data_IF_978266850264
#
_entry.id   IF_978266850264
#
_cell.length_a   1.000
_cell.length_b   1.000
_cell.length_c   1.000
_cell.angle_alpha   90.00
_cell.angle_beta   90.00
_cell.angle_gamma   90.00
#
_symmetry.space_group_name_H-M   'P 1'
#
loop_
_entity.id
_entity.type
_entity.pdbx_description
1 polymer ?
#
# COMPACT_ATOMS: atom_id res chain seq x y z
N UNK A 1 31.27 -3.37 8.49
CA UNK A 1 30.09 -3.15 9.28
C UNK A 1 30.07 -2.34 8.36
N UNK A 2 28.74 -1.87 7.92
CA UNK A 2 28.18 -1.37 6.60
C UNK A 2 27.44 -0.07 7.57
N UNK A 3 27.89 0.92 7.29
CA UNK A 3 27.00 2.04 7.75
C UNK A 3 25.97 2.80 7.43
N UNK A 4 24.81 2.68 8.45
CA UNK A 4 23.39 2.73 8.74
C UNK A 4 23.06 4.45 8.87
N UNK A 5 22.41 5.41 7.72
CA UNK A 5 22.48 6.49 8.35
C UNK A 5 20.65 6.47 8.35
N UNK A 6 20.18 7.29 8.80
CA UNK A 6 18.77 7.91 9.46
C UNK A 6 18.44 9.52 9.17
N UNK A 7 17.80 9.42 8.26
CA UNK A 7 17.45 10.74 7.55
C UNK A 7 16.33 11.17 8.31
N UNK A 8 16.10 11.66 9.27
CA UNK A 8 14.48 12.41 9.60
C UNK A 8 14.13 13.89 9.06
N UNK A 9 15.00 14.29 8.47
CA UNK A 9 14.99 15.80 7.79
C UNK A 9 14.21 15.82 6.75
N UNK A 10 13.36 16.47 6.28
CA UNK A 10 12.95 16.70 4.67
C UNK A 10 13.96 17.00 3.82
N UNK A 11 14.38 18.40 4.52
CA UNK A 11 15.44 19.02 3.20
C UNK A 11 16.46 17.75 2.50
N UNK A 12 16.82 17.15 3.66
CA UNK A 12 18.33 16.65 3.50
C UNK A 12 17.61 14.94 2.91
N UNK A 13 16.10 14.56 2.95
CA UNK A 13 15.88 13.42 2.31
C UNK A 13 15.80 13.60 0.89
N UNK A 14 15.38 14.88 0.30
CA UNK A 14 15.44 15.48 -0.79
C UNK A 14 16.30 15.61 -1.48
N UNK A 15 16.95 16.34 -0.76
CA UNK A 15 18.35 16.46 -1.53
C UNK A 15 19.15 14.97 -1.87
N UNK A 16 19.42 14.34 -0.95
CA UNK A 16 19.78 13.09 -0.97
C UNK A 16 19.41 11.69 -2.00
N UNK A 17 18.20 11.68 -1.65
CA UNK A 17 17.14 10.85 -2.46
C UNK A 17 16.44 11.45 -3.62
N UNK A 18 16.21 12.44 -4.00
CA UNK A 18 15.57 13.24 -5.09
C UNK A 18 16.61 14.09 -5.95
N UNK A 19 17.83 14.66 -5.13
CA UNK A 19 18.82 15.47 -6.29
C UNK A 19 20.26 14.36 -6.52
N UNK A 20 20.12 13.50 -5.69
CA UNK A 20 21.27 12.46 -5.84
C UNK A 20 20.82 11.26 -6.25
N UNK A 21 19.79 10.83 -6.15
CA UNK A 21 18.97 9.49 -6.71
C UNK A 21 20.13 8.56 -7.35
N UNK A 22 20.26 8.90 -8.16
CA UNK A 22 21.49 8.02 -9.05
C UNK A 22 22.73 7.66 -8.23
N UNK A 23 23.05 8.06 -7.10
CA UNK A 23 23.74 7.52 -5.88
C UNK A 23 23.29 6.70 -5.00
N UNK A 24 22.38 7.20 -4.71
CA UNK A 24 21.20 6.55 -3.15
C UNK A 24 20.34 5.69 -3.04
N UNK A 25 19.69 6.13 -4.58
CA UNK A 25 18.06 5.12 -4.79
C UNK A 25 18.26 3.35 -4.93
N UNK A 26 19.29 3.31 -5.03
CA UNK A 26 19.74 1.51 -5.11
C UNK A 26 19.05 0.88 -3.40
N UNK A 27 18.57 -0.33 -3.41
CA UNK A 27 18.46 -0.68 -2.64
C UNK A 27 19.59 -1.87 -2.00
N UNK A 28 19.95 -2.34 -0.49
CA UNK A 28 20.69 -2.61 0.38
C UNK A 28 20.51 -4.56 -0.54
N UNK A 29 21.41 -5.10 -0.46
CA UNK A 29 21.10 -6.85 -0.86
C UNK A 29 20.77 -7.67 0.60
N UNK A 30 19.75 -8.16 1.00
CA UNK A 30 19.80 -9.03 1.81
C UNK A 30 20.00 -11.07 1.20
N UNK A 31 21.30 -11.00 1.16
CA UNK A 31 21.55 -12.23 0.94
C UNK A 31 20.61 -13.44 1.09
N UNK A 32 19.78 -13.57 1.97
CA UNK A 32 18.57 -14.77 1.94
C UNK A 32 17.71 -14.18 1.14
N UNK A 33 17.20 -13.10 0.86
CA UNK A 33 16.27 -13.28 -0.17
C UNK A 33 16.32 -12.97 -1.70
N UNK A 34 17.76 -12.09 -1.52
CA UNK A 34 18.33 -12.49 -3.17
C UNK A 34 18.77 -14.05 -3.28
N UNK A 35 19.16 -14.77 -2.90
CA UNK A 35 19.56 -15.96 -2.94
C UNK A 35 18.60 -17.10 -2.91
N UNK A 36 17.59 -16.91 -1.98
CA UNK A 36 16.01 -18.28 -1.75
C UNK A 36 14.73 -17.54 -2.26
N UNK A 37 14.68 -16.44 -1.77
CA UNK A 37 13.37 -16.11 -1.63
C UNK A 37 12.84 -15.60 -2.82
N UNK A 38 13.73 -14.67 -3.48
CA UNK A 38 13.72 -13.38 -4.50
C UNK A 38 14.70 -13.85 -5.39
N UNK A 39 15.27 -15.00 -5.86
CA UNK A 39 16.64 -14.72 -6.74
C UNK A 39 16.33 -14.29 -7.80
N UNK A 40 15.00 -13.90 -8.49
CA UNK A 40 14.53 -13.22 -10.00
C UNK A 40 14.24 -11.77 -9.59
N UNK A 41 14.23 -11.74 -8.07
CA UNK A 41 14.69 -10.17 -8.20
C UNK A 41 13.30 -9.42 -8.71
N UNK A 42 12.10 -9.78 -8.68
CA UNK A 42 10.40 -9.77 -9.06
C UNK A 42 9.94 -8.69 -7.75
N UNK A 43 10.47 -8.74 -6.70
CA UNK A 43 10.02 -7.62 -5.32
C UNK A 43 10.59 -6.21 -6.07
N UNK A 44 10.22 -5.30 -7.15
CA UNK A 44 11.03 -4.00 -6.92
C UNK A 44 10.80 -3.38 -6.24
N UNK A 45 10.06 -3.32 -4.97
CA UNK A 45 10.82 -2.57 -3.70
C UNK A 45 11.81 -3.00 -3.18
N UNK A 46 12.07 -4.33 -3.21
CA UNK A 46 13.47 -4.15 -2.36
C UNK A 46 14.87 -4.99 -3.54
N UNK A 47 14.66 -4.73 -4.80
CA UNK A 47 15.52 -5.05 -5.87
C UNK A 47 16.33 -3.81 -5.91
N UNK A 48 17.79 -4.18 -6.65
CA UNK A 48 18.49 -3.34 -7.07
C UNK A 48 17.33 -2.80 -8.32
N UNK A 49 17.99 -1.35 -9.17
CA UNK A 49 17.85 -0.70 -9.98
C UNK A 49 18.53 -1.57 -11.14
N UNK A 50 18.01 -2.75 -11.98
CA UNK A 50 18.14 -3.59 -12.96
C UNK A 50 17.14 -3.08 -14.12
N UNK A 51 17.38 -3.71 -15.05
CA UNK A 51 16.34 -3.60 -16.60
C UNK A 51 15.12 -4.03 -15.85
N UNK A 52 14.90 -4.80 -15.50
CA UNK A 52 13.61 -5.36 -15.18
C UNK A 52 12.99 -4.45 -13.91
N UNK A 53 13.55 -3.83 -13.12
CA UNK A 53 12.86 -2.69 -12.40
C UNK A 53 12.64 -1.88 -12.50
N UNK A 54 13.58 -0.94 -14.09
CA UNK A 54 12.96 0.14 -14.96
C UNK A 54 11.60 -0.74 -15.68
N UNK A 55 12.02 -1.48 -16.25
CA UNK A 55 10.55 -2.26 -16.97
C UNK A 55 9.51 -1.97 -16.18
N UNK A 56 8.96 -2.56 -14.86
CA UNK A 56 8.28 -2.57 -13.57
C UNK A 56 7.64 -1.15 -13.29
N UNK A 57 8.60 0.23 -13.35
CA UNK A 57 8.44 1.36 -13.07
C UNK A 57 7.52 2.25 -14.51
N UNK A 58 8.27 1.91 -15.69
CA UNK A 58 7.72 1.87 -16.58
C UNK A 58 6.19 1.75 -16.86
N UNK A 59 5.87 0.22 -16.66
CA UNK A 59 4.53 -0.04 -16.69
C UNK A 59 3.66 0.18 -16.15
N UNK A 60 3.98 0.31 -14.18
CA UNK A 60 3.38 1.03 -13.42
C UNK A 60 3.15 2.42 -13.61
N UNK A 61 3.86 3.08 -14.16
CA UNK A 61 3.63 4.82 -14.15
C UNK A 61 2.58 4.66 -15.30
N UNK A 62 2.70 3.69 -16.69
CA UNK A 62 1.53 3.76 -17.15
C UNK A 62 0.05 3.75 -16.61
N UNK A 63 -0.01 2.58 -15.55
CA UNK A 63 -1.63 2.55 -14.93
C UNK A 63 -1.66 3.71 -13.62
N UNK A 64 -0.58 4.38 -13.28
CA UNK A 64 -0.81 5.47 -12.46
C UNK A 64 -1.48 6.50 -12.86
N UNK A 65 -1.22 6.31 -14.35
CA UNK A 65 -1.54 7.49 -15.43
C UNK A 65 -3.19 7.30 -15.66
N UNK A 66 -3.77 6.16 -16.03
CA UNK A 66 -4.37 5.76 -15.88
C UNK A 66 -5.90 5.81 -14.64
N UNK A 67 -4.84 5.73 -13.71
CA UNK A 67 -5.87 5.97 -12.23
C UNK A 67 -6.14 7.31 -12.22
N UNK A 68 -4.97 8.59 -12.33
CA UNK A 68 -5.20 9.41 -12.38
C UNK A 68 -6.21 10.04 -13.12
N UNK A 69 -6.49 9.66 -14.31
CA UNK A 69 -7.46 9.87 -15.35
C UNK A 69 -8.89 9.22 -15.12
N UNK A 70 -8.78 8.74 -13.69
CA UNK A 70 -10.59 8.67 -13.49
C UNK A 70 -10.99 7.44 -14.26
N UNK A 71 -10.24 6.49 -14.47
CA UNK A 71 -10.41 5.28 -14.94
C UNK A 71 -11.27 3.81 -14.05
N UNK A 72 -10.41 4.15 -12.82
CA UNK A 72 -10.58 3.12 -11.78
C UNK A 72 -11.74 3.66 -10.52
N UNK A 73 -12.35 4.83 -10.96
CA UNK A 73 -13.24 5.73 -10.07
C UNK A 73 -14.77 5.04 -9.63
N UNK A 74 -15.12 4.09 -10.79
CA UNK A 74 -16.50 3.39 -10.24
C UNK A 74 -15.92 1.99 -9.61
N UNK A 75 -15.29 1.35 -9.51
CA UNK A 75 -14.40 0.38 -8.75
C UNK A 75 -14.61 0.48 -7.44
N UNK A 76 -13.95 2.12 -7.45
CA UNK A 76 -13.46 2.54 -6.19
C UNK A 76 -14.81 3.02 -5.29
N UNK A 77 -15.86 3.99 -6.04
CA UNK A 77 -17.09 3.71 -5.41
C UNK A 77 -18.02 2.74 -5.36
N UNK A 78 -17.99 1.74 -5.85
CA UNK A 78 -18.76 0.69 -6.11
C UNK A 78 -17.89 0.11 -4.48
N UNK A 79 -16.46 -0.38 -4.17
CA UNK A 79 -16.36 -1.08 -2.69
C UNK A 79 -16.62 -0.49 -1.92
N UNK A 80 -16.37 0.95 -1.78
CA UNK A 80 -16.65 2.14 -1.00
C UNK A 80 -18.36 2.02 -0.48
N UNK A 81 -18.95 2.10 -1.41
CA UNK A 81 -20.81 1.48 -0.95
C UNK A 81 -20.78 0.26 -0.10
N UNK A 82 -20.16 -0.76 -0.70
CA UNK A 82 -20.47 -1.91 -0.21
C UNK A 82 -20.04 -2.34 1.15
N UNK A 83 -18.73 -1.34 1.42
CA UNK A 83 -18.02 -1.90 2.44
C UNK A 83 -19.25 -0.49 3.54
N UNK A 84 -19.64 0.20 3.25
CA UNK A 84 -21.24 1.21 4.08
C UNK A 84 -21.81 -0.09 3.86
N UNK A 85 -22.52 -0.81 3.16
CA UNK A 85 -23.64 -1.34 3.41
C UNK A 85 -22.91 -2.65 4.35
N UNK A 86 -21.80 -3.29 4.43
CA UNK A 86 -21.41 -4.27 5.26
C UNK A 86 -21.73 -3.62 6.84
N UNK A 87 -21.17 -2.66 6.76
CA UNK A 87 -21.11 -2.07 8.14
C UNK A 87 -22.57 -1.31 8.80
N UNK A 88 -23.66 -1.44 7.89
CA UNK A 88 -24.89 -0.92 8.16
C UNK A 88 -25.36 -2.37 8.64
N UNK A 89 -24.90 -3.48 7.99
CA UNK A 89 -25.40 -4.59 8.22
C UNK A 89 -25.19 -4.94 9.43
N UNK A 90 -23.57 -4.89 10.00
CA UNK A 90 -23.06 -5.58 11.00
C UNK A 90 -22.90 -4.55 11.87
N UNK A 91 -23.40 -3.61 12.08
CA UNK A 91 -23.49 -2.35 12.82
C UNK A 91 -22.00 -1.90 13.85
N UNK A 92 -21.51 -2.00 12.10
CA UNK A 92 -20.11 -1.57 12.70
C UNK A 92 -19.13 -2.65 14.17
N UNK A 93 -19.68 -3.74 14.15
CA UNK A 93 -19.16 -4.24 15.23
C UNK A 93 -17.99 -5.38 14.80
N UNK A 94 -17.19 -5.39 13.56
CA UNK A 94 -16.60 -6.23 12.83
C UNK A 94 -15.39 -4.77 12.28
N UNK A 95 -15.07 -4.09 12.82
CA UNK A 95 -15.19 -2.61 12.01
C UNK A 95 -13.92 -3.16 11.37
N UNK A 96 -12.87 -3.86 11.76
CA UNK A 96 -11.55 -4.00 11.24
C UNK A 96 -11.46 -4.98 9.95
N UNK A 97 -12.19 -6.01 9.84
CA UNK A 97 -12.35 -6.96 8.49
C UNK A 97 -13.32 -5.99 7.35
N UNK A 98 -14.10 -4.72 7.93
CA UNK A 98 -14.34 -4.54 6.59
C UNK A 98 -13.43 -3.52 6.12
N UNK A 99 -12.61 -2.90 6.95
CA UNK A 99 -11.72 -1.55 6.50
C UNK A 99 -10.49 -2.99 5.69
N UNK A 100 -10.10 -3.73 6.22
CA UNK A 100 -9.21 -4.96 5.71
C UNK A 100 -9.98 -5.49 4.31
N UNK A 101 -11.14 -6.09 4.23
CA UNK A 101 -11.73 -6.96 3.06
C UNK A 101 -12.15 -5.33 2.38
N UNK A 102 -12.66 -4.18 2.37
CA UNK A 102 -12.16 -3.22 1.42
C UNK A 102 -11.08 -2.94 0.44
N UNK A 103 -9.95 -2.97 1.69
CA UNK A 103 -9.02 -2.49 0.72
C UNK A 103 -8.51 -3.56 -0.13
N UNK A 104 -8.39 -4.78 0.12
CA UNK A 104 -7.93 -5.94 -0.58
C UNK A 104 -8.92 -6.31 -1.70
N UNK A 105 -10.39 -6.07 -2.07
CA UNK A 105 -10.90 -6.38 -2.76
C UNK A 105 -10.93 -5.70 -3.90
N UNK A 106 -10.86 -4.03 -3.67
CA UNK A 106 -10.03 -2.99 -4.56
C UNK A 106 -8.73 -3.14 -5.01
N UNK A 107 -7.86 -3.66 -4.23
CA UNK A 107 -6.72 -3.75 -4.97
C UNK A 107 -6.64 -5.45 -6.07
N UNK A 108 -7.15 -6.18 -5.55
CA UNK A 108 -7.39 -7.22 -5.98
C UNK A 108 -8.19 -7.76 -7.32
N UNK A 109 -9.26 -6.74 -6.97
CA UNK A 109 -10.60 -6.25 -8.48
C UNK A 109 -9.75 -5.77 -9.35
N UNK A 110 -8.69 -4.40 -9.48
CA UNK A 110 -7.80 -3.95 -10.20
C UNK A 110 -6.54 -4.42 -10.61
N UNK A 111 -6.36 -5.37 -9.79
CA UNK A 111 -5.05 -6.22 -10.14
C UNK A 111 -5.42 -7.14 -11.20
N UNK A 112 -5.76 -8.08 -10.47
CA UNK A 112 -6.46 -9.50 -11.39
C UNK A 112 -7.54 -9.85 -11.21
N UNK A 113 -8.83 -8.88 -11.13
CA UNK A 113 -10.16 -9.03 -11.50
C UNK A 113 -10.93 -9.61 -9.75
N UNK A 114 -9.90 -9.94 -8.98
CA UNK A 114 -10.37 -11.13 -8.39
C UNK A 114 -11.63 -10.30 -6.77
N UNK A 115 -12.86 -10.24 -7.60
CA UNK A 115 -13.74 -9.48 -6.06
C UNK A 115 -13.77 -9.95 -4.82
N UNK A 116 -13.67 -9.55 -4.24
CA UNK A 116 -14.23 -10.11 -2.49
C UNK A 116 -15.28 -10.10 -1.26
N UNK A 117 -16.02 -10.17 -1.77
CA UNK A 117 -17.33 -9.07 -1.41
C UNK A 117 -17.50 -9.70 -0.09
N UNK A 118 -16.44 -11.16 0.38
CA UNK A 118 -16.80 -11.34 1.80
C UNK A 118 -15.85 -10.66 2.80
N UNK A 119 -14.52 -10.88 2.12
CA UNK A 119 -13.34 -10.97 2.98
C UNK A 119 -12.74 -12.59 3.33
N UNK A 120 -13.73 -13.19 2.85
CA UNK A 120 -13.79 -14.80 3.78
C UNK A 120 -13.01 -15.70 2.30
N UNK A 121 -12.85 -15.31 1.40
CA UNK A 121 -12.42 -16.04 0.03
C UNK A 121 -11.11 -16.86 0.54
N UNK A 122 -11.28 -17.99 -0.14
CA UNK A 122 -9.85 -19.07 0.33
C UNK A 122 -8.72 -18.37 -0.47
N UNK A 123 -8.85 -17.56 -1.70
CA UNK A 123 -7.60 -17.24 -2.52
C UNK A 123 -7.30 -15.48 -1.85
N UNK A 124 -8.45 -14.67 -1.17
CA UNK A 124 -7.73 -13.45 -0.21
C UNK A 124 -6.88 -14.37 0.96
N UNK A 125 -7.65 -15.41 1.57
CA UNK A 125 -6.59 -15.84 2.71
C UNK A 125 -5.45 -16.00 2.67
N UNK A 126 -5.35 -17.02 1.19
CA UNK A 126 -3.92 -17.57 0.48
C UNK A 126 -2.95 -16.16 0.65
N UNK A 127 -3.07 -15.66 -0.44
CA UNK A 127 -2.62 -14.11 -0.45
C UNK A 127 -2.18 -13.45 1.20
N UNK A 128 -3.30 -13.54 1.69
CA UNK A 128 -2.81 -12.83 2.89
C UNK A 128 -1.73 -13.42 3.57
N UNK A 129 -1.82 -14.90 3.58
CA UNK A 129 -0.75 -15.98 4.24
C UNK A 129 0.54 -15.75 3.60
N UNK A 130 0.49 -15.73 2.43
CA UNK A 130 1.68 -15.44 1.22
C UNK A 130 2.59 -14.30 2.12
N UNK A 131 1.40 -13.24 1.62
CA UNK A 131 2.37 -11.62 2.52
C UNK A 131 2.97 -11.49 3.63
N UNK A 132 2.14 -12.31 4.75
CA UNK A 132 2.78 -12.86 6.23
C UNK A 132 4.12 -13.46 5.98
N UNK A 133 3.86 -14.62 5.19
CA UNK A 133 5.38 -15.16 5.43
C UNK A 133 6.52 -14.61 4.78
N UNK A 134 6.42 -13.82 3.70
CA UNK A 134 7.45 -13.06 3.22
C UNK A 134 7.99 -12.36 4.21
N UNK A 135 7.04 -11.48 4.91
CA UNK A 135 7.12 -10.52 5.84
C UNK A 135 8.29 -10.57 6.77
N UNK A 136 8.29 -12.40 7.26
CA UNK A 136 9.15 -13.40 8.39
C UNK A 136 10.48 -13.04 6.97
N UNK A 137 10.28 -13.57 6.41
CA UNK A 137 11.05 -13.89 5.31
C UNK A 137 12.28 -13.00 4.68
N UNK A 138 11.81 -11.38 4.65
CA UNK A 138 12.56 -10.07 4.59
C UNK A 138 12.98 -9.69 5.65
N UNK A 139 12.78 -10.17 7.00
CA UNK A 139 13.40 -9.81 7.53
C UNK A 139 15.08 -10.40 8.11
N UNK A 140 15.39 -9.14 7.95
CA UNK A 140 17.38 -9.17 8.42
C UNK A 140 17.45 -10.53 9.62
N UNK A 141 16.95 -10.64 10.56
CA UNK A 141 17.23 -11.93 11.23
C UNK A 141 16.47 -13.38 10.96
N UNK A 142 15.77 -13.42 9.90
CA UNK A 142 15.42 -14.22 8.68
C UNK A 142 16.34 -15.69 8.85
N UNK A 143 17.13 -14.89 8.75
CA UNK A 143 18.67 -16.34 8.21
C UNK A 143 19.86 -16.15 8.82
N UNK A 144 20.66 -16.33 9.49
CA UNK A 144 22.09 -16.65 9.41
C UNK A 144 23.14 -15.78 8.57
N UNK A 145 22.86 -16.20 7.49
CA UNK A 145 23.67 -15.66 5.73
C UNK A 145 23.17 -14.16 6.07
N UNK A 146 22.00 -13.81 6.35
CA UNK A 146 22.04 -12.42 6.35
C UNK A 146 23.24 -11.43 7.58
N UNK A 147 23.63 -12.26 8.64
CA UNK A 147 24.85 -11.48 9.42
C UNK A 147 25.86 -11.97 8.99
N UNK A 148 26.30 -13.40 8.50
CA UNK A 148 27.37 -14.45 8.40
C UNK A 148 27.16 -14.33 7.19
N UNK A 149 27.30 -13.96 6.42
CA UNK A 149 27.25 -14.58 4.46
C UNK A 149 28.31 -15.37 3.80
N UNK A 150 28.87 -15.32 4.51
CA UNK A 150 30.06 -16.70 4.07
C UNK A 150 29.72 -17.82 4.38
N UNK A 151 28.81 -18.52 5.33
CA UNK A 151 28.35 -19.90 5.61
C UNK A 151 27.35 -20.27 4.73
N UNK A 152 27.14 -19.39 3.48
CA UNK A 152 26.22 -20.08 2.48
C UNK A 152 27.44 -20.43 1.43
N UNK A 153 28.66 -20.84 1.73
CA UNK A 153 29.50 -21.68 1.01
C UNK A 153 29.33 -23.06 1.48
N UNK A 154 28.70 -23.46 2.41
CA UNK A 154 28.72 -24.61 3.17
C UNK A 154 27.75 -25.65 2.08
N UNK A 155 28.47 -26.52 1.47
CA UNK A 155 27.41 -27.26 1.07
C UNK A 155 26.17 -28.23 1.71
N UNK A 156 25.74 -28.33 0.95
CA UNK A 156 24.44 -29.25 1.54
C UNK A 156 23.12 -28.83 1.99
N UNK A 157 21.76 -29.26 2.19
CA UNK A 157 20.91 -28.71 2.57
C UNK A 157 20.35 -28.16 3.65
N UNK A 158 21.14 -26.88 3.89
CA UNK A 158 21.39 -26.43 5.07
C UNK A 158 19.19 -26.15 5.39
N UNK A 159 19.17 -25.59 6.77
CA UNK A 159 17.71 -25.24 7.22
C UNK A 159 17.76 -24.00 6.27
N UNK A 160 18.02 -22.50 6.10
CA UNK A 160 17.55 -22.01 5.77
C UNK A 160 17.23 -21.72 3.66
N UNK A 161 17.95 -22.41 3.18
CA UNK A 161 17.82 -22.95 2.00
C UNK A 161 16.61 -24.01 1.80
N UNK A 162 16.11 -24.51 2.68
CA UNK A 162 14.41 -25.31 3.00
C UNK A 162 13.80 -24.40 3.59
N UNK A 163 14.14 -23.56 4.26
CA UNK A 163 12.98 -22.41 4.51
C UNK A 163 12.24 -21.99 3.14
N UNK A 164 12.68 -21.05 2.56
CA UNK A 164 12.64 -20.54 1.61
C UNK A 164 11.84 -21.59 0.16
N UNK A 165 12.13 -21.83 -0.37
CA UNK A 165 11.90 -23.43 -1.34
C UNK A 165 10.18 -22.93 -1.51
N UNK A 166 9.55 -23.38 -0.05
CA UNK A 166 8.13 -23.93 -0.30
C UNK A 166 7.26 -22.67 -0.78
N UNK A 167 7.60 -22.21 0.55
CA UNK A 167 7.23 -20.50 0.25
C UNK A 167 7.13 -19.85 -1.83
N UNK A 168 8.54 -20.11 -1.92
CA UNK A 168 8.54 -19.32 -3.73
C UNK A 168 7.57 -20.41 -4.33
N UNK A 169 8.00 -21.80 -4.56
CA UNK A 169 6.65 -22.48 -5.25
C UNK A 169 5.16 -22.03 -4.87
N UNK A 170 4.50 -22.16 -3.72
CA UNK A 170 3.16 -21.88 -3.12
C UNK A 170 2.92 -20.34 -3.96
N UNK A 171 3.78 -18.85 -3.88
CA UNK A 171 3.78 -17.87 -4.75
C UNK A 171 3.14 -17.86 -5.95
N UNK A 172 4.63 -18.76 -6.51
CA UNK A 172 4.54 -18.61 -7.88
C UNK A 172 3.26 -19.35 -8.63
N UNK A 173 2.34 -20.52 -7.91
CA UNK A 173 1.06 -21.12 -8.10
C UNK A 173 0.66 -20.14 -7.74
N UNK A 174 0.56 -19.84 -6.98
CA UNK A 174 -0.97 -18.35 -6.33
C UNK A 174 -0.59 -17.60 -7.96
N UNK A 175 -0.05 -16.60 -8.24
CA UNK A 175 0.29 -15.48 -9.21
C UNK A 175 0.01 -16.12 -10.52
N UNK A 176 0.45 -17.43 -11.00
CA UNK A 176 0.05 -17.63 -12.00
C UNK A 176 -1.39 -17.80 -12.16
N UNK A 177 -2.19 -18.50 -11.12
CA UNK A 177 -3.30 -18.86 -10.91
C UNK A 177 -4.24 -17.81 -11.41
N UNK A 178 -3.74 -16.43 -10.78
CA UNK A 178 -4.41 -15.28 -10.41
C UNK A 178 -4.36 -14.78 -11.99
N UNK A 179 -3.22 -14.52 -12.54
CA UNK A 179 -2.57 -14.27 -14.11
C UNK A 179 -3.48 -14.65 -14.87
N UNK A 180 -3.57 -15.76 -14.88
CA UNK A 180 -4.31 -16.72 -16.10
C UNK A 180 -5.72 -16.66 -16.03
N UNK A 181 -6.31 -16.39 -15.06
CA UNK A 181 -7.70 -16.01 -15.14
C UNK A 181 -7.58 -14.55 -15.24
N UNK A 182 -6.81 -13.53 -14.84
CA UNK A 182 -7.11 -12.35 -15.40
C UNK A 182 -7.07 -12.63 -17.53
N UNK A 183 -6.05 -13.17 -17.32
CA UNK A 183 -5.97 -13.39 -19.16
C UNK A 183 -6.92 -14.12 -19.50
N UNK A 184 -7.51 -15.23 -19.24
CA UNK A 184 -8.58 -16.03 -19.85
C UNK A 184 -10.40 -14.69 -19.98
N UNK A 185 -9.99 -14.34 -19.11
CA UNK A 185 -11.30 -13.36 -18.93
C UNK A 185 -12.45 -13.99 -17.96
N UNK A 186 -11.84 -15.23 -17.40
CA UNK A 186 -12.69 -15.81 -16.13
C UNK A 186 -12.89 -14.76 -14.68
N UNK A 187 -12.03 -13.47 -15.24
CA UNK A 187 -11.87 -12.65 -14.16
C UNK A 187 -13.23 -11.91 -14.43
N UNK A 188 -13.06 -10.81 -13.29
CA UNK A 188 -14.63 -10.28 -13.71
C UNK A 188 -14.94 -9.22 -14.36
N UNK A 189 -14.72 -9.48 -15.88
CA UNK A 189 -15.14 -9.56 -17.15
C UNK A 189 -14.31 -7.74 -17.33
N UNK A 190 -13.42 -6.80 -16.21
CA UNK A 190 -12.83 -5.81 -16.35
C UNK A 190 -11.37 -5.40 -16.89
N UNK A 191 -11.03 -4.70 -17.29
CA UNK A 191 -9.82 -4.19 -18.08
C UNK A 191 -8.90 -4.18 -16.48
N UNK A 192 -8.31 -5.56 -16.18
CA UNK A 192 -7.43 -5.84 -15.37
C UNK A 192 -5.95 -5.64 -15.17
N UNK A 193 -5.13 -5.02 -14.19
CA UNK A 193 -3.90 -4.32 -14.72
C UNK A 193 -3.15 -5.67 -15.18
N UNK A 194 -3.38 -7.15 -14.84
CA UNK A 194 -2.52 -8.09 -15.06
C UNK A 194 -2.74 -8.49 -16.62
N UNK A 195 -4.48 -8.19 -17.36
CA UNK A 195 -4.34 -8.87 -18.39
C UNK A 195 -3.91 -7.46 -19.45
N UNK A 196 -3.67 -6.13 -18.99
CA UNK A 196 -3.16 -4.80 -19.98
C UNK A 196 -1.34 -5.21 -19.77
N UNK A 197 -0.99 -5.75 -18.78
CA UNK A 197 0.35 -6.46 -18.76
C UNK A 197 0.79 -7.31 -20.14
N UNK A 198 -0.43 -8.84 -20.07
CA UNK A 198 -0.56 -9.90 -20.35
C UNK A 198 -0.59 -9.52 -21.87
N UNK A 199 -1.62 -9.21 -22.66
CA UNK A 199 -2.32 -9.13 -23.74
C UNK A 199 -1.61 -8.25 -24.60
N UNK A 200 -1.16 -8.94 -25.85
CA UNK A 200 -0.37 -8.18 -26.86
C UNK A 200 -1.51 -7.33 -27.69
N UNK A 201 -2.65 -7.34 -28.12
CA UNK A 201 -3.68 -6.95 -28.75
C UNK A 201 -4.33 -6.26 -27.42
N UNK A 202 -5.08 -4.91 -26.91
CA UNK A 202 -5.42 -3.93 -26.25
C UNK A 202 -6.49 -4.49 -26.49
N UNK A 203 -8.17 -4.78 -26.08
CA UNK A 203 -8.71 -4.68 -25.99
C UNK A 203 -9.87 -3.58 -24.78
N UNK A 204 -10.02 -2.63 -24.89
CA UNK A 204 -10.56 -1.98 -23.79
C UNK A 204 -12.00 -2.53 -23.61
N UNK A 205 -11.55 -3.08 -22.08
CA UNK A 205 -12.92 -3.62 -20.96
C UNK A 205 -13.35 -2.06 -19.89
N UNK A 206 -14.37 -2.47 -19.83
CA UNK A 206 -15.28 -1.60 -20.02
C UNK A 206 -15.39 -1.45 -18.00
N UNK A 207 -14.57 -0.93 -17.14
CA UNK A 207 -14.54 -1.04 -15.90
C UNK A 207 -16.09 -0.35 -15.14
N UNK A 208 -16.70 0.43 -16.09
CA UNK A 208 -18.07 0.81 -15.43
C UNK A 208 -19.29 -0.82 -15.61
N UNK A 209 -18.55 -1.87 -16.12
CA UNK A 209 -19.47 -3.25 -15.81
C UNK A 209 -19.97 -3.96 -14.72
N UNK A 210 -18.85 -3.72 -13.29
CA UNK A 210 -18.65 -3.61 -12.02
C UNK A 210 -19.69 -2.72 -11.31
N UNK A 211 -20.36 -1.36 -11.80
CA UNK A 211 -21.23 -0.56 -11.25
C UNK A 211 -22.55 -1.09 -12.06
N UNK A 212 -22.69 -1.06 -13.43
CA UNK A 212 -23.90 -1.82 -13.86
C UNK A 212 -24.09 -2.61 -13.63
N UNK A 213 -23.95 -3.82 -13.25
CA UNK A 213 -24.24 -5.09 -12.66
C UNK A 213 -24.89 -4.65 -11.31
N UNK A 214 -24.96 -3.54 -10.68
CA UNK A 214 -25.09 -3.29 -9.65
C UNK A 214 -25.93 -2.35 -9.55
N UNK A 215 -26.08 -0.73 -10.12
CA UNK A 215 -26.17 0.30 -10.27
C UNK A 215 -27.26 0.40 -11.41
N UNK A 216 -28.52 -0.21 -10.84
CA UNK A 216 -30.04 -0.27 -10.96
C UNK A 216 -30.71 0.50 -10.39
N UNK A 217 -30.36 1.45 -9.65
CA UNK A 217 -31.34 2.89 -9.64
C UNK A 217 -30.86 3.89 -9.09
N UNK A 218 -30.62 5.25 -10.01
CA UNK A 218 -30.18 6.37 -9.66
C UNK A 218 -28.84 6.60 -8.48
N UNK A 219 -27.70 7.28 -9.76
CA UNK A 219 -26.72 8.24 -9.02
C UNK A 219 -26.80 9.55 -10.27
N UNK A 220 -27.02 10.49 -9.41
CA UNK A 220 -26.58 11.88 -9.85
C UNK A 220 -26.72 12.93 -9.12
N UNK A 221 -24.97 13.57 -8.85
CA UNK A 221 -24.62 14.84 -8.65
C UNK A 221 -25.41 16.02 -7.62
N UNK A 222 -24.39 17.02 -6.93
CA UNK A 222 -24.44 17.45 -5.50
C UNK A 222 -25.56 17.34 -5.05
N UNK A 223 -24.99 17.12 -3.33
CA UNK A 223 -26.32 16.30 -2.51
C UNK A 223 -26.69 17.45 -0.90
N UNK A 224 -27.63 17.42 -1.01
CA UNK A 224 -28.17 17.31 1.09
C UNK A 224 -28.40 16.13 1.23
N UNK A 225 -29.40 15.35 1.60
CA UNK A 225 -29.34 14.07 1.79
C UNK A 225 -29.53 13.07 1.19
N UNK A 226 -29.92 13.68 -0.04
CA UNK A 226 -30.97 12.31 -1.03
C UNK A 226 -29.93 11.88 -1.85
N UNK A 227 -28.57 11.27 -1.91
CA UNK A 227 -28.11 11.11 -2.68
C UNK A 227 -26.44 10.98 -1.61
N UNK A 228 -25.47 9.83 -2.84
CA UNK A 228 -24.06 9.50 -1.73
C UNK A 228 -22.68 10.09 -2.39
N UNK A 229 -22.15 10.64 -1.83
CA UNK A 229 -20.74 11.21 -2.10
C UNK A 229 -19.99 10.42 -3.62
N UNK A 230 -19.42 11.26 -4.43
CA UNK A 230 -18.11 11.13 -5.53
C UNK A 230 -17.46 11.26 -5.65
N UNK A 231 -16.60 11.41 -6.56
CA UNK A 231 -15.15 11.91 -7.04
C UNK A 231 -15.33 12.93 -7.51
N UNK A 232 -16.38 13.71 -8.04
CA UNK A 232 -16.74 14.88 -8.38
C UNK A 232 -17.03 15.99 -7.57
N UNK A 233 -17.26 15.32 -5.94
CA UNK A 233 -17.35 16.20 -5.06
C UNK A 233 -16.07 16.58 -4.18
N UNK A 234 -15.07 15.69 -4.34
CA UNK A 234 -13.67 16.36 -4.18
C UNK A 234 -13.19 17.42 -4.02
N UNK A 235 -12.80 18.15 -4.99
CA UNK A 235 -12.96 19.78 -4.53
C UNK A 235 -13.68 20.57 -4.09
N UNK A 236 -14.96 20.53 -3.44
CA UNK A 236 -15.82 21.20 -2.45
C UNK A 236 -15.89 20.22 -1.11
N UNK A 237 -14.93 19.23 -1.23
CA UNK A 237 -14.73 18.64 0.21
C UNK A 237 -13.31 18.97 0.85
N UNK A 238 -13.07 20.03 0.71
CA UNK A 238 -11.71 20.57 1.67
C UNK A 238 -11.59 19.84 2.69
N UNK A 239 -12.14 19.75 4.05
CA UNK A 239 -11.88 19.35 4.69
C UNK A 239 -11.80 17.62 4.75
N UNK A 240 -12.21 16.86 4.02
CA UNK A 240 -12.38 15.82 3.91
C UNK A 240 -10.98 15.17 3.55
N UNK A 241 -10.15 16.17 2.58
CA UNK A 241 -9.39 15.80 2.29
C UNK A 241 -8.16 16.21 2.74
N UNK A 242 -8.40 16.87 4.34
CA UNK A 242 -7.54 17.11 5.19
C UNK A 242 -7.43 16.16 5.96
N UNK A 243 -8.18 15.12 6.54
CA UNK A 243 -8.36 14.30 7.04
C UNK A 243 -7.50 13.53 6.66
N UNK A 244 -7.52 12.96 5.06
CA UNK A 244 -6.75 12.06 4.28
C UNK A 244 -5.79 12.33 4.61
N UNK A 245 -5.09 13.33 4.52
CA UNK A 245 -3.81 13.95 4.82
C UNK A 245 -3.10 13.71 6.19
N UNK A 246 -4.10 14.42 7.00
CA UNK A 246 -3.65 14.12 8.81
C UNK A 246 -3.61 12.83 9.03
N UNK A 247 -4.33 11.89 8.67
CA UNK A 247 -4.43 10.25 8.85
C UNK A 247 -3.13 9.74 8.47
N UNK A 248 -2.62 9.95 6.90
CA UNK A 248 -1.39 9.77 6.31
C UNK A 248 -0.03 10.66 7.42
N UNK A 249 -0.07 11.71 7.65
CA UNK A 249 0.26 12.35 8.62
C UNK A 249 1.05 11.69 9.83
N UNK A 250 0.32 11.67 10.59
CA UNK A 250 0.09 10.75 11.78
C UNK A 250 0.31 9.64 11.77
N UNK A 251 -0.32 8.67 10.83
CA UNK A 251 -0.28 7.39 10.88
C UNK A 251 0.42 6.85 9.08
N UNK A 252 1.67 7.38 8.80
CA UNK A 252 2.12 6.66 7.86
C UNK A 252 2.69 4.66 7.92
N UNK A 253 1.57 4.47 6.81
CA UNK A 253 1.80 3.11 6.21
C UNK A 253 3.38 2.23 6.58
N UNK A 254 4.68 3.15 6.32
CA UNK A 254 5.49 2.62 6.29
C UNK A 254 6.72 3.56 7.06
N UNK A 255 6.53 3.85 8.30
CA UNK A 255 7.10 4.42 9.47
C UNK A 255 8.89 4.50 9.40
N UNK A 256 9.20 3.42 8.65
CA UNK A 256 11.04 3.54 8.60
C UNK A 256 11.04 3.82 7.25
N UNK A 257 9.81 3.94 6.53
CA UNK A 257 10.29 3.88 4.55
C UNK A 257 10.96 2.74 4.12
N UNK A 258 11.24 2.42 3.30
CA UNK A 258 12.13 1.75 2.95
C UNK A 258 13.55 1.87 2.59
N UNK A 259 14.44 1.16 3.02
CA UNK A 259 15.84 0.79 3.28
C UNK A 259 16.98 1.04 1.87
N UNK A 260 17.34 2.42 1.72
CA UNK A 260 17.80 3.23 0.29
C UNK A 260 19.67 2.32 0.64
N UNK A 261 20.69 2.21 -0.43
CA UNK A 261 22.06 1.93 -0.55
C UNK A 261 22.52 2.74 -1.40
N UNK A 262 23.40 3.66 -1.06
CA UNK A 262 24.84 4.25 -1.70
C UNK A 262 25.63 3.49 -2.82
N UNK A 263 25.82 4.06 -4.37
CA UNK A 263 26.19 3.46 -5.16
C UNK A 263 27.73 3.90 -5.43
N UNK A 264 28.02 5.17 -4.66
CA UNK A 264 29.19 5.99 -4.93
C UNK A 264 29.82 6.93 -3.08
N UNK A 265 30.73 7.28 -3.30
CA UNK A 265 31.21 7.98 -1.94
C UNK A 265 30.79 9.00 -2.42
N UNK A 266 29.96 9.90 -1.54
CA UNK A 266 29.69 11.51 -1.61
C UNK A 266 29.76 12.18 -0.29
N UNK A 267 29.74 13.55 -0.37
CA UNK A 267 29.86 14.12 0.65
C UNK A 267 28.57 15.24 0.85
N UNK A 268 27.80 15.04 2.26
CA UNK A 268 26.52 16.03 1.78
C UNK A 268 26.31 17.39 3.25
N UNK A 269 26.25 18.20 2.98
CA UNK A 269 26.51 19.34 3.54
C UNK A 269 24.50 19.38 4.43
N UNK A 270 24.60 19.49 5.88
CA UNK A 270 23.66 19.90 6.42
C UNK A 270 24.28 20.18 7.89
N UNK A 271 23.13 21.34 7.94
CA UNK A 271 22.92 22.82 8.74
C UNK A 271 24.91 23.19 9.21
N UNK A 272 25.34 23.47 7.90
CA UNK A 272 26.67 23.62 7.94
C UNK A 272 27.77 23.10 8.22
N UNK A 273 27.84 21.77 7.91
CA UNK A 273 28.76 20.83 8.38
C UNK A 273 28.76 19.39 7.44
N UNK A 274 30.18 18.96 6.86
CA UNK A 274 29.93 18.09 5.94
C UNK A 274 30.12 16.72 6.39
N UNK A 275 29.10 15.98 5.56
CA UNK A 275 28.80 14.51 6.49
C UNK A 275 29.66 13.56 5.10
N UNK A 276 30.71 12.52 5.08
CA UNK A 276 30.71 12.02 4.17
C UNK A 276 29.94 10.49 4.54
N UNK A 277 29.24 10.10 3.14
CA UNK A 277 28.73 8.68 3.11
C UNK A 277 29.70 8.05 2.17
N UNK A 278 29.70 7.21 2.61
CA UNK A 278 30.90 5.96 2.21
C UNK A 278 29.79 4.92 1.24
N UNK A 279 30.43 4.64 0.18
CA UNK A 279 29.78 3.63 -0.92
C UNK A 279 29.47 2.70 -0.16
N UNK A 280 27.60 2.40 -0.08
CA UNK A 280 28.03 0.65 0.33
C UNK A 280 27.12 0.91 1.69
N UNK A 281 26.92 2.35 2.50
CA UNK A 281 26.13 2.70 3.35
C UNK A 281 24.41 2.69 2.88
N UNK A 282 23.60 2.31 3.88
CA UNK A 282 22.19 2.22 4.18
C UNK A 282 22.12 3.31 4.39
N UNK A 283 20.77 3.72 4.03
CA UNK A 283 19.83 5.08 4.15
C UNK A 283 18.56 4.82 4.66
N UNK A 284 18.20 5.16 5.69
CA UNK A 284 16.90 5.12 5.90
C UNK A 284 16.03 6.73 5.56
N UNK A 285 15.44 7.37 4.95
CA UNK A 285 14.33 8.70 5.07
C UNK A 285 13.11 7.97 5.92
N UNK A 286 13.51 8.46 7.41
CA UNK A 286 11.88 7.89 8.10
C UNK A 286 11.51 8.96 7.89
N UNK A 287 10.24 8.61 7.42
CA UNK A 287 9.01 9.08 6.90
C UNK A 287 8.19 9.90 8.78
N UNK A 288 7.98 8.77 9.60
CA UNK A 288 7.01 9.54 10.39
C UNK A 288 8.08 10.94 11.12
N UNK A 289 9.49 11.47 11.59
CA UNK A 289 9.86 12.51 11.87
C UNK A 289 9.29 13.42 10.74
N UNK A 290 9.75 13.23 9.36
CA UNK A 290 9.77 14.38 8.91
C UNK A 290 8.26 14.45 8.28
N UNK A 291 6.64 13.58 8.04
CA UNK A 291 5.43 13.71 7.93
C UNK A 291 4.97 14.55 9.29
N UNK A 292 5.51 13.95 10.51
CA UNK A 292 5.27 14.87 11.72
C UNK A 292 5.90 16.11 12.03
N UNK A 293 7.42 16.69 11.54
CA UNK A 293 7.89 17.71 11.64
C UNK A 293 7.33 18.36 10.50
N UNK A 294 7.23 18.33 8.78
CA UNK A 294 7.15 19.15 8.48
C UNK A 294 5.87 18.68 7.27
N UNK A 295 5.00 18.16 7.68
CA UNK A 295 3.77 18.01 7.20
C UNK A 295 3.58 17.05 5.69
N UNK A 296 2.38 16.92 5.31
CA UNK A 296 2.43 15.83 4.15
C UNK A 296 3.19 16.20 3.13
N UNK A 297 4.29 15.94 2.78
CA UNK A 297 5.05 16.20 1.24
C UNK A 297 5.43 14.73 1.32
N UNK A 298 5.86 14.86 -0.17
CA UNK A 298 6.03 13.72 -0.61
C UNK A 298 7.79 13.86 -1.31
N UNK A 299 8.83 12.57 -1.37
CA UNK A 299 9.87 12.70 -1.62
C UNK A 299 9.80 11.75 -2.87
N UNK A 300 10.06 12.31 -4.40
CA UNK A 300 9.56 12.03 -5.72
C UNK A 300 10.32 10.58 -6.16
N UNK A 301 11.35 10.29 -5.83
CA UNK A 301 12.12 8.88 -6.68
C UNK A 301 12.12 8.04 -6.03
N UNK A 302 11.78 7.59 -4.97
CA UNK A 302 11.35 6.44 -4.34
C UNK A 302 9.70 6.23 -3.51
N UNK A 303 9.04 7.12 -4.06
CA UNK A 303 7.45 6.93 -3.88
C UNK A 303 6.99 5.87 -4.15
N UNK A 304 6.16 5.18 -3.65
CA UNK A 304 4.96 4.08 -3.57
C UNK A 304 4.55 4.59 -4.81
N UNK A 305 4.14 3.80 -5.86
CA UNK A 305 3.90 4.23 -7.33
C UNK A 305 2.52 4.11 -6.95
N UNK A 306 1.58 3.32 -6.09
CA UNK A 306 0.69 3.06 -6.09
C UNK A 306 -0.35 4.13 -5.27
N UNK A 307 0.42 5.45 -4.98
CA UNK A 307 -0.06 6.75 -4.00
C UNK A 307 -1.65 6.85 -5.12
N UNK A 308 -1.20 7.26 -6.03
CA UNK A 308 -3.03 7.92 -6.72
C UNK A 308 -3.91 6.94 -6.65
N UNK A 309 -4.03 5.79 -6.33
CA UNK A 309 -4.65 4.81 -6.55
C UNK A 309 -4.64 4.67 -4.76
N UNK A 310 -4.25 4.63 -3.93
CA UNK A 310 -4.71 4.80 -2.41
C UNK A 310 -5.19 5.81 -2.00
N UNK A 311 -4.07 7.24 -2.10
CA UNK A 311 -5.29 8.06 -1.61
C UNK A 311 -7.00 8.56 -2.41
N UNK A 312 -7.10 8.26 -3.42
CA UNK A 312 -8.27 8.18 -4.23
C UNK A 312 -9.23 6.90 -3.13
N UNK A 313 -8.71 6.22 -3.08
CA UNK A 313 -9.74 5.03 -2.10
C UNK A 313 -10.10 5.38 -0.69
N UNK A 314 -9.01 6.06 0.22
CA UNK A 314 -9.07 6.21 1.28
C UNK A 314 -10.38 7.64 1.34
N UNK A 315 -9.75 8.66 0.29
CA UNK A 315 -11.05 9.63 0.39
C UNK A 315 -12.07 9.55 0.27
N UNK A 316 -12.46 8.70 -0.93
CA UNK A 316 -14.02 8.36 -0.99
C UNK A 316 -14.56 7.20 -0.18
N UNK A 317 -13.66 6.11 0.43
CA UNK A 317 -14.04 5.79 1.69
C UNK A 317 -14.60 6.56 3.17
N UNK A 318 -13.61 7.66 3.33
CA UNK A 318 -13.74 8.31 4.31
C UNK A 318 -14.95 9.33 4.32
N UNK A 319 -15.16 9.55 2.97
CA UNK A 319 -16.52 10.34 2.79
C UNK A 319 -17.89 9.95 2.90
N UNK A 320 -17.87 9.06 2.39
CA UNK A 320 -18.90 7.80 2.61
C UNK A 320 -19.07 7.83 3.76
N UNK A 321 -18.08 7.13 4.70
CA UNK A 321 -18.32 6.42 5.89
C UNK A 321 -18.89 8.19 6.98
N UNK A 322 -18.10 8.94 6.81
CA UNK A 322 -18.82 10.39 7.37
C UNK A 322 -19.93 10.73 7.01
N UNK A 323 -20.44 10.38 5.94
CA UNK A 323 -21.47 10.76 4.87
C UNK A 323 -22.41 9.81 6.05
N UNK A 324 -22.57 9.04 5.84
CA UNK A 324 -23.36 7.58 5.92
C UNK A 324 -23.57 7.48 7.75
N UNK A 325 -22.22 7.79 8.52
CA UNK A 325 -22.73 6.88 9.83
C UNK A 325 -21.90 8.17 10.62
N UNK A 326 -23.00 8.51 11.97
CA UNK A 326 -22.22 9.18 12.86
C UNK A 326 -21.79 8.31 13.97
N UNK A 327 -20.27 8.42 14.01
CA UNK A 327 -19.38 7.49 14.40
C UNK A 327 -19.06 8.42 16.04
N UNK A 328 -18.77 7.22 16.91
CA UNK A 328 -19.11 7.48 18.59
C UNK A 328 -18.29 6.57 18.97
N UNK A 329 -17.87 7.01 19.97
CA UNK A 329 -17.07 5.97 21.09
C UNK A 329 -18.02 5.01 21.29
N UNK A 330 -17.03 3.39 21.48
CA UNK A 330 -17.91 2.37 22.00
C UNK A 330 -18.37 2.48 23.66
N UNK A 331 -18.90 1.99 23.97
CA UNK A 331 -19.20 1.67 25.28
C UNK A 331 -18.59 0.06 25.66
N UNK A 332 -19.17 -0.33 24.86
CA UNK A 332 -18.64 -1.61 25.00
C UNK A 332 -16.71 -2.19 24.80
N UNK A 333 -16.54 -2.84 25.71
CA UNK A 333 -15.39 -3.51 25.77
C UNK A 333 -14.50 -4.18 24.55
N UNK A 334 -13.83 -4.26 24.19
CA UNK A 334 -13.37 -4.38 23.51
C UNK A 334 -13.18 -5.78 22.71
N UNK A 335 -13.75 -6.30 22.23
CA UNK A 335 -13.78 -8.32 22.69
C UNK A 335 -12.56 -8.89 22.14
N UNK A 336 -11.35 -8.58 21.52
CA UNK A 336 -10.32 -9.38 21.72
C UNK A 336 -9.30 -9.41 23.27
N UNK A 337 -9.34 -7.88 23.61
CA UNK A 337 -8.65 -7.58 24.72
C UNK A 337 -9.43 -7.52 25.77
N UNK A 338 -10.80 -7.34 25.94
CA UNK A 338 -11.65 -7.33 27.07
C UNK A 338 -11.74 -5.74 28.01
N UNK A 339 -11.10 -4.66 27.42
CA UNK A 339 -10.41 -3.49 27.68
C UNK A 339 -11.50 -2.85 27.55
N UNK A 340 -11.83 -1.75 27.88
CA UNK A 340 -12.74 -0.65 27.51
C UNK A 340 -11.52 0.15 26.85
N UNK A 341 -11.79 0.63 25.06
CA UNK A 341 -10.85 1.22 24.68
C UNK A 341 -10.45 2.57 25.45
N UNK A 342 -9.06 2.78 26.27
CA UNK A 342 -8.94 4.06 26.85
C UNK A 342 -8.16 4.86 25.74
N UNK A 343 -8.64 6.23 25.37
CA UNK A 343 -8.27 7.18 24.47
C UNK A 343 -7.81 7.77 25.93
N UNK A 344 -6.23 8.08 25.33
CA UNK A 344 -5.58 8.92 26.12
C UNK A 344 -6.17 10.57 26.02
N UNK A 345 -7.36 11.26 27.07
CA UNK A 345 -7.76 12.12 27.20
C UNK A 345 -6.21 13.62 27.28
N UNK A 346 -5.47 13.17 26.82
CA UNK A 346 -4.20 14.33 26.51
C UNK A 346 -4.49 14.19 24.07
N UNK A 347 -4.98 13.61 23.96
CA UNK A 347 -5.00 13.39 22.72
C UNK A 347 -5.92 14.85 22.58
N UNK A 348 -5.44 16.09 22.59
CA UNK A 348 -5.98 16.82 21.98
C UNK A 348 -6.78 17.12 20.82
N UNK A 349 -6.88 15.97 19.87
CA UNK A 349 -7.55 15.29 18.69
C UNK A 349 -8.83 15.28 18.62
N UNK A 350 -9.58 14.85 19.64
CA UNK A 350 -10.59 14.64 19.70
C UNK A 350 -11.65 15.33 20.47
N UNK A 351 -10.97 16.69 21.21
CA UNK A 351 -11.34 17.29 21.65
C UNK A 351 -12.57 18.28 20.81
N UNK A 352 -13.12 17.97 20.46
CA UNK A 352 -14.95 18.74 19.45
C UNK A 352 -15.89 17.95 19.79
N UNK A 353 -17.11 18.77 19.10
CA UNK A 353 -18.54 18.50 19.42
C UNK A 353 -18.75 17.73 18.38
N UNK A 354 -18.82 16.33 18.69
CA UNK A 354 -19.55 15.17 17.43
C UNK A 354 -20.96 16.09 17.89
N UNK A 355 -20.98 16.51 16.62
CA UNK A 355 -22.22 16.66 15.37
C UNK A 355 -23.21 15.61 14.99
N UNK A 356 -24.14 15.34 16.39
CA UNK A 356 -24.96 14.46 16.18
C UNK A 356 -26.40 15.08 14.91
N UNK A 357 -26.11 14.32 13.66
CA UNK A 357 -26.96 14.92 12.74
C UNK A 357 -28.42 14.57 13.19
N UNK A 358 -29.32 15.77 13.68
CA UNK A 358 -30.87 15.52 13.98
C UNK A 358 -31.67 14.78 12.90
N UNK A 359 -32.38 13.84 13.64
CA UNK A 359 -32.85 12.43 12.75
C UNK A 359 -33.90 13.13 11.90
#
# INVERSE_FOLDING_TARGET
MQPVFLIGDIALAKEILEKRSTKFSSRPIIPYVCSYVDPAQVYWALSKQNETYLIGRRLTAGLMAAVRAGETEPLQQFEALLNVTHLLDDGGKDWYHHIDRVSASMVLSAAFGLHCPTGQESDLKEIFACLADLSRLVNPSASIINVLPFLDIIPGPMPWRKHAQPYRKREDMLYDKLITRAISGEASGMNTWAAAFARKDKPEGDQRRLMNMFTSREIDTIIGEDRLPSFKDRPRLPYVEAIVRETLRWRPAARFGIPHQSTADDVVEYRGKEYFIPKGSVIFAVPWPVLLLAGYETIDITVCPGIPFAERSLWINIAMMLWTFNISRSEEPDPKTGLLFKYDDSDLAFSGEVRVAKS
#
